data_IF_568592804392
#
_entry.id   IF_568592804392
#
_cell.length_a   1.000
_cell.length_b   1.000
_cell.length_c   1.000
_cell.angle_alpha   90.00
_cell.angle_beta   90.00
_cell.angle_gamma   90.00
#
_symmetry.space_group_name_H-M   'P 1'
#
loop_
_entity.id
_entity.type
_entity.pdbx_description
1 polymer ?
#
# COMPACT_ATOMS: atom_id res chain seq x y z
N UNK A 1 19.72 -17.63 6.06
CA UNK A 1 19.41 -16.28 5.76
C UNK A 1 17.74 -16.01 5.44
N UNK A 2 17.52 -15.04 6.85
CA UNK A 2 16.28 -14.77 6.53
C UNK A 2 15.53 -14.02 5.03
N UNK A 3 14.78 -14.52 4.23
CA UNK A 3 14.44 -13.85 2.94
C UNK A 3 13.05 -13.49 2.90
N UNK A 4 12.59 -12.24 2.43
CA UNK A 4 11.31 -11.84 2.23
C UNK A 4 11.05 -11.72 0.48
N UNK A 5 9.36 -11.39 0.54
CA UNK A 5 8.97 -10.99 -0.83
C UNK A 5 8.12 -10.33 -0.36
N UNK A 6 8.32 -9.00 -1.13
CA UNK A 6 7.52 -7.47 -1.02
C UNK A 6 6.43 -7.46 -2.24
N UNK A 7 5.50 -6.62 -1.80
CA UNK A 7 4.61 -6.45 -2.80
C UNK A 7 3.90 -4.84 -2.44
N UNK A 8 3.50 -4.19 -3.65
CA UNK A 8 3.07 -3.02 -3.64
C UNK A 8 1.31 -2.70 -3.79
N UNK A 9 0.93 -1.34 -3.32
CA UNK A 9 -0.55 -1.31 -3.51
C UNK A 9 -0.34 -0.41 -3.98
N UNK A 10 -1.24 0.28 -4.73
CA UNK A 10 -1.55 2.32 -5.22
C UNK A 10 -3.01 2.63 -4.55
N UNK A 11 -3.33 2.99 -3.18
CA UNK A 11 -4.73 3.13 -3.07
C UNK A 11 -5.21 4.96 -3.72
N UNK A 12 -5.79 4.56 -4.63
CA UNK A 12 -5.60 5.96 -5.57
C UNK A 12 -7.06 7.24 -5.23
N UNK A 13 -6.45 8.02 -4.94
CA UNK A 13 -7.17 9.97 -4.11
C UNK A 13 -8.41 9.33 -5.52
N UNK A 14 -10.30 9.98 -4.61
CA UNK A 14 -11.00 10.36 -5.45
C UNK A 14 -10.65 11.24 -6.46
N UNK A 15 -11.18 11.38 -7.14
CA UNK A 15 -11.26 12.80 -8.23
C UNK A 15 -11.99 13.85 -7.41
N UNK A 16 -11.16 14.97 -6.92
CA UNK A 16 -11.51 16.04 -6.28
C UNK A 16 -11.07 16.06 -4.77
N UNK A 17 -10.80 14.89 -4.33
CA UNK A 17 -10.75 14.80 -2.67
C UNK A 17 -8.77 14.41 -2.88
N UNK A 18 -8.21 15.66 -2.11
CA UNK A 18 -7.09 15.42 -2.10
C UNK A 18 -6.59 14.15 -0.48
N UNK A 19 -7.38 13.96 -0.36
CA UNK A 19 -7.27 13.08 1.06
C UNK A 19 -7.08 11.48 1.52
N UNK A 20 -5.85 11.40 1.76
CA UNK A 20 -6.41 9.68 2.48
C UNK A 20 -7.22 9.58 2.81
N UNK A 21 -8.28 8.28 2.80
CA UNK A 21 -9.22 7.47 3.64
C UNK A 21 -8.27 6.83 4.40
N UNK A 22 -8.84 7.28 6.02
CA UNK A 22 -8.36 6.03 7.18
C UNK A 22 -9.02 5.41 6.42
N UNK A 23 -10.19 5.19 6.74
CA UNK A 23 -10.94 3.53 6.27
C UNK A 23 -10.22 2.73 4.96
N UNK A 24 -9.94 3.44 4.04
CA UNK A 24 -9.24 2.38 2.96
C UNK A 24 -8.45 1.94 3.10
N UNK A 25 -7.53 2.94 4.32
CA UNK A 25 -5.82 2.50 4.61
C UNK A 25 -6.20 1.13 5.78
N UNK A 26 -7.30 1.49 6.49
CA UNK A 26 -6.98 0.59 7.48
C UNK A 26 -8.18 -1.19 6.88
N UNK A 27 -8.71 -0.97 5.72
CA UNK A 27 -9.02 -1.92 5.31
C UNK A 27 -7.79 -2.67 4.20
N UNK A 28 -7.00 -2.24 3.62
CA UNK A 28 -6.30 -2.48 2.66
C UNK A 28 -5.19 -3.09 4.29
N UNK A 29 -4.59 -2.65 4.76
CA UNK A 29 -3.60 -3.06 5.76
C UNK A 29 -4.08 -4.01 7.06
N UNK A 30 -5.68 -4.41 6.86
CA UNK A 30 -6.23 -5.67 7.46
C UNK A 30 -6.27 -6.70 6.64
N UNK A 31 -6.91 -6.10 5.18
CA UNK A 31 -6.65 -7.30 4.16
C UNK A 31 -5.44 -8.03 4.21
N UNK A 32 -4.37 -7.19 3.93
CA UNK A 32 -3.09 -7.71 3.42
C UNK A 32 -2.22 -8.35 4.77
N UNK A 33 -2.62 -7.59 5.97
CA UNK A 33 -1.98 -8.25 7.49
C UNK A 33 -2.75 -9.44 7.28
N UNK A 34 -4.04 -10.09 7.25
CA UNK A 34 -4.61 -11.11 7.52
C UNK A 34 -4.03 -12.40 6.53
N UNK A 35 -3.14 -11.57 5.36
CA UNK A 35 -2.16 -12.77 4.45
C UNK A 35 -1.10 -12.97 5.22
N UNK A 36 -0.35 -12.74 5.96
CA UNK A 36 0.53 -12.67 6.76
C UNK A 36 1.43 -11.19 6.12
N UNK A 37 1.01 -10.15 5.07
CA UNK A 37 1.75 -9.29 5.19
C UNK A 37 1.90 -7.99 6.14
N UNK A 38 3.11 -7.21 5.59
CA UNK A 38 3.48 -6.42 7.33
C UNK A 38 4.00 -5.15 6.60
N UNK A 39 3.57 -4.08 6.58
CA UNK A 39 3.54 -2.59 6.09
C UNK A 39 5.01 -2.31 6.36
N UNK A 40 5.88 -2.25 5.05
CA UNK A 40 6.98 -1.41 5.19
C UNK A 40 6.96 0.03 5.02
N UNK A 41 6.69 0.60 4.88
CA UNK A 41 6.30 2.13 4.60
C UNK A 41 5.27 2.73 3.56
N UNK A 42 5.08 3.75 3.43
CA UNK A 42 3.89 4.13 2.43
C UNK A 42 4.24 5.73 2.22
N UNK A 43 4.47 5.52 0.72
CA UNK A 43 4.81 6.37 -0.16
C UNK A 43 3.95 7.84 -0.33
N UNK A 44 3.46 8.58 -0.04
CA UNK A 44 2.12 9.56 -0.23
C UNK A 44 2.72 10.05 -1.63
N UNK A 45 1.58 10.21 -2.09
CA UNK A 45 1.25 11.51 -3.35
C UNK A 45 2.02 10.89 -4.50
N UNK A 46 2.67 9.78 -4.59
CA UNK A 46 3.15 8.76 -5.90
C UNK A 46 2.58 9.33 -7.08
N UNK A 47 3.46 10.07 -8.10
CA UNK A 47 2.80 10.25 -9.71
C UNK A 47 3.07 8.67 -9.90
N UNK A 48 2.15 7.25 -10.66
CA UNK A 48 2.85 6.03 -10.91
C UNK A 48 2.80 6.54 -12.62
N UNK A 49 3.32 5.69 -13.36
CA UNK A 49 3.38 5.44 -14.53
C UNK A 49 1.99 4.98 -15.53
N UNK A 50 1.73 5.83 -16.01
CA UNK A 50 0.06 5.46 -16.48
C UNK A 50 -0.82 6.39 -16.10
N UNK A 51 -0.39 7.78 -15.01
CA UNK A 51 -1.26 9.00 -15.14
C UNK A 51 -2.38 8.43 -13.73
N UNK A 52 -1.92 7.61 -13.01
CA UNK A 52 -2.67 7.99 -12.02
C UNK A 52 -1.84 7.96 -10.58
N UNK A 53 -2.60 8.80 -9.75
CA UNK A 53 -1.48 9.17 -8.47
C UNK A 53 -2.32 8.93 -7.20
N UNK A 54 -1.45 8.55 -6.40
CA UNK A 54 -1.73 7.79 -5.03
C UNK A 54 -1.06 7.52 -3.80
N UNK A 55 -1.10 7.03 -3.50
CA UNK A 55 0.00 6.41 -2.02
C UNK A 55 0.17 5.13 -2.23
N UNK A 56 1.14 4.86 -2.29
CA UNK A 56 2.25 3.73 -2.45
C UNK A 56 2.44 3.08 -0.76
N UNK A 57 1.81 2.29 -0.78
CA UNK A 57 2.08 0.97 0.19
C UNK A 57 3.16 -0.41 -0.21
N UNK A 58 3.91 -0.22 0.59
CA UNK A 58 5.20 -1.58 0.07
C UNK A 58 5.17 -2.41 1.86
N UNK A 59 4.58 -3.50 1.12
CA UNK A 59 4.54 -4.78 2.16
C UNK A 59 5.52 -5.81 2.18
N UNK A 60 5.95 -6.12 3.26
CA UNK A 60 6.42 -7.62 2.72
C UNK A 60 6.10 -8.90 3.73
N UNK A 61 6.67 -9.85 3.67
CA UNK A 61 6.17 -11.08 3.95
C UNK A 61 7.38 -12.21 4.17
N UNK A 62 7.44 -12.52 5.23
CA UNK A 62 8.20 -14.05 5.14
C UNK A 62 8.31 -14.50 4.50
N UNK A 63 9.24 -15.40 3.73
CA UNK A 63 9.33 -16.11 2.42
C UNK A 63 9.52 -18.20 2.83
N UNK A 64 10.23 -18.18 4.17
CA UNK A 64 10.73 -19.20 4.53
C UNK A 64 10.67 -18.96 5.98
#
# INVERSE_FOLDING_TARGET
MASYEYKTEVLTSIVGEEKLRLGDLEDSLNEHGGEGWELVTLVPNVNIQRGKDGDLLVFKRSKG
#
